data_IF_687514088199
#
_entry.id   IF_687514088199
#
_cell.length_a   1.000
_cell.length_b   1.000
_cell.length_c   1.000
_cell.angle_alpha   90.00
_cell.angle_beta   90.00
_cell.angle_gamma   90.00
#
_symmetry.space_group_name_H-M   'P 1'
#
loop_
_entity.id
_entity.type
_entity.pdbx_description
1 polymer ?
#
# COMPACT_ATOMS: atom_id res chain seq x y z
N UNK A 1 -42.07 19.69 25.96
CA UNK A 1 -40.87 19.61 25.21
C UNK A 1 -39.75 19.80 26.16
N UNK A 2 -39.25 18.82 27.03
CA UNK A 2 -38.63 19.30 28.29
C UNK A 2 -37.09 19.42 27.94
N UNK A 3 -36.86 20.96 28.91
CA UNK A 3 -35.26 21.55 28.88
C UNK A 3 -34.43 20.51 29.81
N UNK A 4 -33.52 19.86 29.50
CA UNK A 4 -32.50 19.36 30.56
C UNK A 4 -31.92 20.27 31.38
N UNK A 5 -32.34 20.64 32.55
CA UNK A 5 -31.56 21.60 33.20
C UNK A 5 -30.41 21.47 34.01
N UNK A 6 -29.49 20.61 33.65
CA UNK A 6 -28.71 19.91 34.52
C UNK A 6 -26.89 20.10 33.68
N UNK A 7 -27.14 21.00 33.00
CA UNK A 7 -25.87 22.10 32.18
C UNK A 7 -25.67 23.42 32.08
N UNK A 8 -25.38 23.86 33.18
CA UNK A 8 -24.55 25.10 32.99
C UNK A 8 -23.08 24.67 33.73
N UNK A 9 -22.19 24.26 32.46
CA UNK A 9 -20.97 24.55 32.45
C UNK A 9 -20.55 25.99 32.77
N UNK A 10 -19.88 26.49 34.10
CA UNK A 10 -19.53 27.77 34.30
C UNK A 10 -17.81 27.34 34.19
N UNK A 11 -17.43 28.66 33.72
CA UNK A 11 -15.56 28.25 33.63
C UNK A 11 -14.90 27.74 34.48
N UNK A 12 -15.35 28.00 36.27
CA UNK A 12 -14.82 27.22 36.80
C UNK A 12 -15.12 25.36 37.48
N UNK A 13 -15.99 24.84 36.31
CA UNK A 13 -15.79 23.77 35.79
C UNK A 13 -14.93 23.21 35.24
N UNK A 14 -14.29 23.72 33.90
CA UNK A 14 -12.92 23.56 33.07
C UNK A 14 -11.83 23.69 34.21
N UNK A 15 -11.71 25.16 34.98
CA UNK A 15 -10.63 25.81 35.56
C UNK A 15 -10.18 24.90 36.59
N UNK A 16 -10.78 23.52 37.37
CA UNK A 16 -10.01 22.93 38.41
C UNK A 16 -10.19 20.73 37.94
N UNK A 17 -9.19 21.21 37.25
CA UNK A 17 -8.64 19.96 36.94
C UNK A 17 -7.56 20.02 38.27
N UNK A 18 -8.21 19.18 39.60
CA UNK A 18 -7.57 19.29 40.46
C UNK A 18 -6.04 18.22 40.04
N UNK A 19 -4.74 18.73 40.65
CA UNK A 19 -3.55 17.29 40.62
C UNK A 19 -3.93 16.34 40.63
N UNK A 20 -5.14 15.24 41.45
CA UNK A 20 -5.80 14.53 41.42
C UNK A 20 -6.87 13.73 40.10
N UNK A 21 -7.26 14.78 39.46
CA UNK A 21 -8.02 14.02 37.70
C UNK A 21 -6.60 14.22 36.98
N UNK A 22 -5.96 15.43 37.18
CA UNK A 22 -4.68 15.75 35.84
C UNK A 22 -3.97 13.96 36.13
N UNK A 23 -3.48 13.51 37.35
CA UNK A 23 -3.13 12.15 37.73
C UNK A 23 -3.65 11.20 36.99
N UNK A 24 -5.06 11.37 37.29
CA UNK A 24 -6.11 9.66 37.35
C UNK A 24 -5.89 10.16 35.28
N UNK A 25 -6.27 11.01 34.82
CA UNK A 25 -6.00 10.94 33.20
C UNK A 25 -4.43 10.63 32.52
N UNK A 26 -3.67 10.59 33.27
CA UNK A 26 -1.84 10.60 32.93
C UNK A 26 -1.90 8.74 33.65
N UNK A 27 -2.39 8.41 34.66
CA UNK A 27 -2.85 6.57 34.68
C UNK A 27 -3.22 5.96 33.59
N UNK A 28 -4.72 6.54 32.89
CA UNK A 28 -5.58 6.57 32.06
C UNK A 28 -4.59 6.06 30.48
N UNK A 29 -3.75 7.47 30.57
CA UNK A 29 -3.28 6.78 29.32
C UNK A 29 -1.81 5.77 29.53
N UNK A 30 -1.46 5.76 30.63
CA UNK A 30 -0.58 4.85 30.75
C UNK A 30 -0.84 3.41 30.91
N UNK A 31 -2.36 3.52 31.30
CA UNK A 31 -3.27 2.28 31.26
C UNK A 31 -3.14 1.66 29.88
N UNK A 32 -4.04 2.70 29.16
CA UNK A 32 -4.10 2.28 27.46
C UNK A 32 -2.91 1.79 26.90
N UNK A 33 -1.62 2.36 27.19
CA UNK A 33 -0.33 2.53 26.50
C UNK A 33 -0.08 1.12 26.94
N UNK A 34 -0.43 0.89 27.95
CA UNK A 34 0.25 -1.27 28.68
C UNK A 34 -0.95 -2.05 28.41
N UNK A 35 -2.39 -1.53 27.91
CA UNK A 35 -3.32 -2.27 27.00
C UNK A 35 -2.83 -2.69 25.81
N UNK A 36 -2.43 -1.61 24.98
CA UNK A 36 -1.77 -1.50 24.02
C UNK A 36 -1.12 -2.56 23.51
N UNK A 37 -0.11 -2.45 24.37
CA UNK A 37 0.98 -3.45 24.45
C UNK A 37 0.27 -5.09 24.67
N UNK A 38 -0.29 -4.86 25.46
CA UNK A 38 -0.69 -6.60 25.88
C UNK A 38 -1.49 -7.00 24.55
N UNK A 39 -2.54 -6.07 24.31
CA UNK A 39 -3.29 -6.56 23.14
C UNK A 39 -2.53 -7.06 21.97
N UNK A 40 -1.64 -6.02 21.52
CA UNK A 40 -0.32 -6.64 20.82
C UNK A 40 0.74 -7.88 21.09
N UNK A 41 0.79 -8.29 22.21
CA UNK A 41 1.34 -9.32 22.17
C UNK A 41 0.26 -10.68 22.15
N UNK A 42 -0.87 -10.22 22.56
CA UNK A 42 -1.72 -11.26 22.41
C UNK A 42 -2.00 -11.81 21.03
N UNK A 43 -1.95 -10.32 20.02
CA UNK A 43 -2.51 -10.81 18.73
C UNK A 43 -1.24 -11.46 17.91
N UNK A 44 0.06 -10.77 18.67
CA UNK A 44 1.50 -11.73 17.95
C UNK A 44 1.33 -13.04 18.40
N UNK A 45 0.69 -13.61 19.21
CA UNK A 45 1.02 -14.60 19.81
C UNK A 45 -0.34 -15.46 18.95
N UNK A 46 -1.25 -14.95 18.47
CA UNK A 46 -2.57 -15.53 17.98
C UNK A 46 -2.08 -15.87 16.37
N UNK A 47 -1.34 -15.16 15.96
CA UNK A 47 -0.90 -15.18 14.65
C UNK A 47 0.24 -16.15 14.74
N UNK A 48 1.03 -16.65 15.54
CA UNK A 48 1.99 -17.69 15.60
C UNK A 48 3.91 -16.95 15.71
N UNK A 49 3.93 -15.72 15.82
CA UNK A 49 4.65 -15.17 15.49
C UNK A 49 5.83 -14.69 16.68
N UNK A 50 7.11 -15.38 16.54
CA UNK A 50 8.09 -15.27 17.62
C UNK A 50 8.96 -13.78 17.72
N UNK A 51 8.37 -13.19 18.77
CA UNK A 51 9.43 -11.98 19.13
C UNK A 51 10.30 -12.48 20.46
N UNK A 52 11.18 -11.49 20.81
CA UNK A 52 12.32 -11.69 21.47
C UNK A 52 12.13 -10.55 22.50
N UNK A 53 12.74 -10.60 23.93
CA UNK A 53 12.00 -9.73 25.09
C UNK A 53 12.59 -8.92 24.90
N UNK A 54 13.60 -8.52 24.06
CA UNK A 54 14.83 -7.20 23.81
C UNK A 54 13.82 -6.48 22.84
N UNK A 55 13.44 -6.97 21.63
CA UNK A 55 12.17 -6.78 20.75
C UNK A 55 10.95 -5.91 21.07
N UNK A 56 10.93 -6.39 22.97
CA UNK A 56 9.44 -5.90 23.29
C UNK A 56 9.66 -4.59 24.38
N UNK A 57 11.48 -4.74 24.89
CA UNK A 57 11.94 -3.85 25.76
C UNK A 57 12.38 -2.48 24.82
N UNK A 58 12.68 -2.12 23.69
CA UNK A 58 13.06 -1.36 22.96
C UNK A 58 11.33 -0.67 22.33
N UNK A 59 10.70 -1.56 22.32
CA UNK A 59 9.17 -0.98 22.15
C UNK A 59 8.59 -0.45 23.42
N UNK A 60 8.96 -0.65 24.59
CA UNK A 60 8.19 0.09 25.70
C UNK A 60 8.84 1.22 26.21
N UNK A 61 10.47 1.84 25.92
CA UNK A 61 11.66 2.51 25.95
C UNK A 61 11.18 3.61 25.29
N UNK A 62 10.70 3.14 23.55
CA UNK A 62 10.47 4.24 22.83
C UNK A 62 8.73 4.61 23.06
N UNK A 63 7.87 3.87 23.67
CA UNK A 63 6.43 4.97 24.24
C UNK A 63 6.96 5.48 25.46
N UNK A 64 7.89 5.26 26.50
CA UNK A 64 7.89 6.08 27.32
C UNK A 64 8.35 7.36 27.17
N UNK A 65 9.29 7.75 26.11
CA UNK A 65 9.67 8.43 25.55
C UNK A 65 8.31 9.20 24.98
N UNK A 66 7.89 8.52 24.39
CA UNK A 66 7.13 9.59 23.29
C UNK A 66 5.73 9.87 24.38
N UNK A 67 5.69 9.34 25.83
CA UNK A 67 4.63 9.55 26.56
C UNK A 67 5.43 11.22 27.34
N UNK A 68 6.47 10.65 27.47
CA UNK A 68 6.80 12.05 28.09
C UNK A 68 7.07 13.39 27.26
N UNK A 69 6.95 13.25 25.92
CA UNK A 69 7.33 14.57 24.78
C UNK A 69 5.38 15.09 25.07
N UNK A 70 4.46 13.99 24.82
CA UNK A 70 2.99 14.27 24.77
C UNK A 70 2.66 15.03 26.48
N UNK A 71 3.40 14.36 27.48
CA UNK A 71 3.20 15.09 28.82
C UNK A 71 3.74 16.45 28.54
N UNK A 72 4.70 17.00 27.96
CA UNK A 72 5.68 18.23 27.89
C UNK A 72 4.61 19.14 27.26
N UNK A 73 4.23 18.78 26.17
CA UNK A 73 3.26 19.39 25.34
C UNK A 73 1.90 20.00 25.53
N UNK A 74 1.55 18.79 26.29
CA UNK A 74 0.08 18.97 27.48
C UNK A 74 0.37 20.10 28.38
N UNK A 75 1.59 19.81 29.27
CA UNK A 75 1.63 21.35 30.30
C UNK A 75 1.78 22.36 30.13
N UNK A 76 2.12 22.88 28.58
CA UNK A 76 2.34 23.64 28.28
C UNK A 76 1.14 24.52 27.57
N UNK A 77 0.07 23.67 26.92
CA UNK A 77 -0.99 23.78 26.53
C UNK A 77 -1.53 24.70 27.47
N UNK A 78 -1.90 24.05 28.74
CA UNK A 78 -2.42 24.30 30.33
C UNK A 78 -1.73 25.34 30.48
N UNK A 79 -0.79 25.57 30.41
CA UNK A 79 -0.04 26.74 30.71
C UNK A 79 -1.06 27.98 30.42
N UNK A 80 -0.69 27.91 28.80
CA UNK A 80 -1.49 28.91 28.25
C UNK A 80 -2.98 29.23 28.21
N UNK A 81 -3.92 28.39 28.72
CA UNK A 81 -4.87 28.51 28.96
C UNK A 81 -5.14 28.94 30.69
N UNK A 82 -4.43 28.78 30.87
CA UNK A 82 -4.39 29.20 32.67
C UNK A 82 -3.89 30.36 32.62
N UNK A 83 -3.18 31.17 31.36
CA UNK A 83 -1.89 32.77 31.69
C UNK A 83 -3.28 33.25 30.94
N UNK A 84 -4.52 33.06 29.84
CA UNK A 84 -5.12 34.15 28.87
C UNK A 84 -6.12 34.31 28.93
N UNK A 85 -6.67 33.07 30.12
CA UNK A 85 -7.84 32.77 30.19
C UNK A 85 -9.00 31.99 29.39
N UNK A 86 -9.73 31.14 29.68
CA UNK A 86 -10.70 30.58 29.05
C UNK A 86 -11.58 31.58 28.25
N UNK A 87 -12.08 32.57 28.67
CA UNK A 87 -12.94 33.23 27.98
C UNK A 87 -12.78 34.12 26.70
N UNK A 88 -11.30 34.45 27.32
CA UNK A 88 -10.49 35.48 26.10
C UNK A 88 -10.09 34.80 24.85
N UNK A 89 -9.82 33.46 25.52
CA UNK A 89 -9.70 32.42 24.56
C UNK A 89 -10.53 31.91 23.40
N UNK A 90 -12.13 31.77 23.74
CA UNK A 90 -13.21 31.49 23.05
C UNK A 90 -13.01 32.67 22.26
N UNK A 91 -13.50 33.66 22.83
CA UNK A 91 -13.90 35.12 22.20
C UNK A 91 -12.83 34.95 20.98
N UNK A 92 -11.63 35.22 21.14
CA UNK A 92 -10.54 35.03 19.75
C UNK A 92 -10.76 33.73 18.96
N UNK A 93 -11.64 32.96 19.15
CA UNK A 93 -12.19 31.89 18.01
C UNK A 93 -12.61 31.81 17.51
N UNK A 94 -13.89 32.39 17.95
CA UNK A 94 -15.07 32.75 17.78
C UNK A 94 -15.01 33.84 16.34
N UNK A 95 -14.10 34.77 16.41
CA UNK A 95 -13.86 35.66 15.89
C UNK A 95 -12.73 35.32 14.47
N UNK A 96 -11.85 34.44 14.88
CA UNK A 96 -11.15 33.47 13.67
C UNK A 96 -12.01 33.27 12.88
N UNK A 97 -13.54 32.68 13.32
CA UNK A 97 -14.21 31.51 12.52
C UNK A 97 -15.27 32.38 12.19
N UNK A 98 -15.41 34.13 12.19
CA UNK A 98 -16.22 35.04 11.70
C UNK A 98 -17.75 33.92 12.52
N UNK A 99 -17.86 33.68 13.37
CA UNK A 99 -18.50 33.65 13.92
C UNK A 99 -18.85 34.83 15.03
N UNK A 100 -20.67 34.73 15.62
CA UNK A 100 -20.47 35.28 16.53
C UNK A 100 -20.20 34.50 17.73
N UNK A 101 -20.49 35.52 19.48
CA UNK A 101 -19.97 34.58 20.35
C UNK A 101 -20.95 33.35 20.61
N UNK A 102 -22.40 34.37 20.07
CA UNK A 102 -23.18 33.40 20.59
C UNK A 102 -23.77 31.79 19.79
N UNK A 103 -23.81 32.52 18.45
CA UNK A 103 -23.08 31.20 17.75
C UNK A 103 -22.47 30.13 17.74
N UNK A 104 -21.14 30.57 18.31
CA UNK A 104 -20.32 29.58 18.59
C UNK A 104 -20.09 29.52 20.14
N UNK A 105 -21.00 29.84 20.75
CA UNK A 105 -21.03 28.72 22.12
C UNK A 105 -22.41 28.13 22.28
N UNK A 106 -23.49 28.15 21.19
CA UNK A 106 -24.30 27.57 21.04
C UNK A 106 -23.73 26.21 20.12
N UNK A 107 -22.89 26.06 19.23
CA UNK A 107 -21.93 24.91 18.60
C UNK A 107 -21.13 24.58 19.84
N UNK A 108 -20.18 24.81 20.81
CA UNK A 108 -19.81 24.34 21.59
C UNK A 108 -20.99 23.90 22.67
N UNK A 109 -21.86 24.10 22.81
CA UNK A 109 -23.14 23.76 23.70
C UNK A 109 -23.51 22.06 23.55
N UNK A 110 -23.42 21.97 22.07
CA UNK A 110 -23.64 20.55 21.57
C UNK A 110 -22.65 19.74 21.65
N UNK A 111 -21.28 19.72 22.33
CA UNK A 111 -20.28 19.20 22.34
C UNK A 111 -20.25 18.47 23.71
N UNK A 112 -20.01 17.25 24.15
CA UNK A 112 -19.38 16.47 25.09
C UNK A 112 -18.03 17.64 25.57
N UNK A 113 -18.25 17.25 26.85
CA UNK A 113 -16.55 17.66 27.22
C UNK A 113 -15.47 17.78 26.85
N UNK A 114 -14.89 16.59 26.60
CA UNK A 114 -13.93 16.08 25.99
C UNK A 114 -13.13 16.70 24.52
N UNK A 115 -15.15 16.21 23.80
CA UNK A 115 -15.18 16.67 22.46
C UNK A 115 -14.70 18.66 22.53
N UNK A 116 -15.31 19.66 22.93
CA UNK A 116 -14.75 20.65 23.22
C UNK A 116 -13.81 20.85 23.43
N UNK A 117 -12.85 20.52 24.39
CA UNK A 117 -11.77 20.41 24.72
C UNK A 117 -10.65 20.35 23.49
N UNK A 118 -10.86 18.95 22.78
CA UNK A 118 -10.07 18.81 21.38
C UNK A 118 -10.20 19.78 20.32
N UNK A 119 -11.51 20.30 20.12
CA UNK A 119 -11.52 21.03 19.45
C UNK A 119 -11.04 22.69 19.46
N UNK A 120 -11.33 23.29 20.75
CA UNK A 120 -10.66 24.08 21.43
C UNK A 120 -8.53 23.95 20.56
N UNK A 121 -8.29 22.91 21.44
CA UNK A 121 -7.08 22.43 21.44
C UNK A 121 -6.69 22.48 19.72
N UNK A 122 -7.17 21.89 18.84
CA UNK A 122 -6.84 21.64 17.30
C UNK A 122 -6.67 23.10 16.97
N UNK A 123 -7.62 24.29 17.07
CA UNK A 123 -7.57 25.64 17.05
C UNK A 123 -6.81 26.46 17.17
N UNK A 124 -6.44 26.46 19.00
CA UNK A 124 -5.18 27.25 19.23
C UNK A 124 -3.78 26.69 19.00
N UNK A 125 -3.76 25.67 18.44
CA UNK A 125 -2.72 24.99 18.54
C UNK A 125 -2.36 24.29 17.23
N UNK A 126 -2.58 24.67 16.21
CA UNK A 126 -2.84 23.81 14.72
C UNK A 126 -1.53 23.02 14.58
N UNK A 127 -0.46 23.68 14.92
CA UNK A 127 1.31 23.03 14.84
C UNK A 127 1.38 21.84 15.96
N UNK A 128 0.71 21.77 16.98
CA UNK A 128 0.36 20.62 17.57
C UNK A 128 -0.97 19.63 16.92
N UNK A 129 -1.28 19.70 15.77
CA UNK A 129 -2.46 18.61 15.46
C UNK A 129 -1.90 17.54 15.51
N UNK A 130 -0.52 17.44 15.56
CA UNK A 130 0.48 16.31 15.15
C UNK A 130 0.22 15.15 17.01
N UNK A 131 0.05 15.51 17.87
CA UNK A 131 -0.07 15.20 19.14
C UNK A 131 -1.20 14.59 19.71
N UNK A 132 -2.35 14.12 19.09
CA UNK A 132 -3.08 13.42 20.32
C UNK A 132 -3.43 12.15 18.71
N UNK A 133 -3.30 12.35 17.26
CA UNK A 133 -3.40 11.41 16.41
C UNK A 133 -1.86 10.96 15.91
N UNK A 134 -0.95 10.76 16.73
CA UNK A 134 0.43 9.81 16.63
C UNK A 134 -0.32 8.44 16.60
N UNK A 135 -0.62 7.78 15.62
CA UNK A 135 -0.58 6.58 15.21
C UNK A 135 1.13 6.78 14.72
N UNK A 136 1.82 6.58 15.82
CA UNK A 136 3.19 6.28 15.52
C UNK A 136 2.70 4.67 14.31
N UNK A 137 3.02 5.00 13.48
CA UNK A 137 2.75 4.10 11.99
C UNK A 137 4.36 3.08 12.56
N UNK A 138 3.95 1.95 12.94
CA UNK A 138 5.97 1.14 13.39
C UNK A 138 5.48 0.42 11.82
N UNK A 139 7.12 0.46 11.70
CA UNK A 139 7.58 -0.21 10.39
C UNK A 139 6.73 -1.90 10.61
N UNK A 140 6.10 -2.08 9.79
CA UNK A 140 5.87 -3.63 9.43
C UNK A 140 7.08 -4.68 9.32
N UNK A 141 7.31 -5.69 9.61
CA UNK A 141 9.09 -6.35 9.06
C UNK A 141 8.82 -7.20 8.85
N UNK A 142 7.64 -8.02 8.76
CA UNK A 142 7.02 -9.30 7.97
C UNK A 142 7.78 -9.88 6.99
N UNK A 143 8.96 -10.07 6.38
CA UNK A 143 9.48 -10.54 5.18
C UNK A 143 8.14 -11.88 4.74
N UNK A 144 7.67 -11.50 3.43
CA UNK A 144 6.75 -12.42 2.78
C UNK A 144 7.49 -14.17 2.59
N UNK A 145 6.74 -15.25 3.17
CA UNK A 145 7.23 -16.10 2.37
C UNK A 145 6.95 -16.80 1.23
N UNK A 146 5.28 -15.94 0.47
CA UNK A 146 5.32 -16.05 -0.87
C UNK A 146 4.97 -14.79 -1.41
N UNK A 147 5.33 -14.95 -2.67
CA UNK A 147 5.03 -13.52 -3.74
C UNK A 147 3.56 -13.89 -4.15
N UNK A 148 3.05 -13.11 -3.96
CA UNK A 148 1.76 -12.88 -4.64
C UNK A 148 1.47 -11.93 -6.06
N UNK A 149 1.38 -12.72 -7.36
CA UNK A 149 0.88 -12.12 -8.89
C UNK A 149 -0.30 -11.74 -8.87
N UNK A 150 -1.46 -10.76 -9.09
CA UNK A 150 -2.55 -10.52 -9.50
C UNK A 150 -2.05 -10.63 -10.78
N UNK A 151 -3.04 -12.11 -11.35
CA UNK A 151 -2.74 -12.57 -12.52
C UNK A 151 -4.07 -12.59 -13.59
N UNK A 152 -4.88 -11.64 -13.58
CA UNK A 152 -6.26 -11.40 -13.99
C UNK A 152 -5.66 -10.89 -15.26
N UNK A 153 -6.89 -10.77 -16.53
CA UNK A 153 -6.57 -9.96 -17.55
C UNK A 153 -6.76 -8.58 -17.72
N UNK A 154 -7.88 -7.92 -16.45
CA UNK A 154 -7.24 -6.72 -16.03
C UNK A 154 -5.93 -6.34 -15.29
N UNK A 155 -5.50 -7.06 -14.99
CA UNK A 155 -4.56 -6.92 -13.99
C UNK A 155 -2.54 -6.87 -14.73
N UNK A 156 -3.00 -7.66 -15.82
CA UNK A 156 -2.20 -7.52 -17.28
C UNK A 156 -2.28 -6.60 -17.92
N UNK A 157 -3.48 -6.34 -18.53
CA UNK A 157 -3.58 -5.33 -19.10
C UNK A 157 -2.83 -3.79 -18.63
N UNK A 158 -3.39 -3.51 -18.08
CA UNK A 158 -2.90 -1.86 -17.27
C UNK A 158 -1.15 -1.57 -17.99
N UNK A 159 -0.46 -2.34 -18.11
CA UNK A 159 0.47 -2.20 -18.16
C UNK A 159 1.07 -2.15 -19.63
N UNK A 160 -0.02 -1.97 -20.73
CA UNK A 160 0.09 -2.90 -21.89
C UNK A 160 0.57 -1.36 -23.05
N UNK A 161 1.59 -1.35 -23.36
CA UNK A 161 1.99 -0.09 -24.53
C UNK A 161 1.25 0.95 -25.29
N UNK A 162 -0.12 0.18 -25.65
CA UNK A 162 -1.26 0.73 -26.32
C UNK A 162 -2.09 1.81 -25.64
N UNK A 163 -2.18 1.56 -24.23
CA UNK A 163 -2.73 2.15 -23.17
C UNK A 163 -1.99 3.49 -22.61
N UNK A 164 -2.52 4.49 -23.26
CA UNK A 164 -2.16 5.99 -23.39
C UNK A 164 -3.49 6.66 -22.46
N UNK A 165 -2.67 7.99 -21.64
CA UNK A 165 -3.94 8.49 -21.20
C UNK A 165 -4.95 9.21 -21.32
N UNK A 166 -4.86 9.59 -22.38
CA UNK A 166 -6.15 10.01 -23.02
C UNK A 166 -6.99 8.92 -23.34
N UNK A 167 -7.02 7.79 -23.22
CA UNK A 167 -8.19 7.04 -23.39
C UNK A 167 -8.29 6.71 -21.66
N UNK A 168 -9.05 7.30 -21.62
CA UNK A 168 -9.68 7.56 -19.83
C UNK A 168 -10.52 6.18 -19.44
N UNK A 169 -10.81 5.30 -20.63
CA UNK A 169 -11.70 4.22 -20.36
C UNK A 169 -11.68 3.17 -21.21
N UNK A 170 -11.27 2.37 -21.32
CA UNK A 170 -11.52 0.93 -21.99
C UNK A 170 -11.94 -0.08 -21.50
N UNK A 171 -11.97 -1.45 -22.41
CA UNK A 171 -12.37 -2.48 -22.17
C UNK A 171 -11.68 -3.31 -22.41
N UNK A 172 -11.49 -4.19 -21.64
CA UNK A 172 -10.85 -5.77 -21.57
C UNK A 172 -11.58 -6.91 -21.75
N UNK A 173 -11.20 -7.67 -22.81
CA UNK A 173 -11.66 -8.32 -23.25
C UNK A 173 -11.36 -10.21 -22.03
N UNK A 174 -11.95 -10.14 -21.21
CA UNK A 174 -11.62 -11.29 -19.96
C UNK A 174 -12.10 -12.40 -20.23
N UNK A 175 -13.22 -12.93 -21.45
CA UNK A 175 -13.66 -14.35 -21.81
C UNK A 175 -13.87 -14.15 -23.25
N UNK A 176 -12.62 -14.30 -23.91
CA UNK A 176 -13.19 -14.39 -26.00
C UNK A 176 -14.34 -15.49 -25.88
N UNK A 177 -14.15 -16.70 -25.93
CA UNK A 177 -15.57 -17.63 -26.00
C UNK A 177 -17.08 -16.81 -25.72
N UNK A 178 -17.18 -16.52 -24.75
CA UNK A 178 -18.35 -15.86 -24.29
C UNK A 178 -18.59 -14.35 -24.41
N UNK A 179 -17.76 -13.59 -25.61
CA UNK A 179 -17.62 -12.42 -25.58
C UNK A 179 -18.13 -11.24 -24.42
N UNK A 180 -17.16 -11.71 -23.47
CA UNK A 180 -17.29 -10.59 -21.77
C UNK A 180 -16.14 -10.25 -21.63
N UNK A 181 -16.26 -8.36 -21.19
CA UNK A 181 -14.99 -7.72 -21.28
C UNK A 181 -15.64 -7.17 -19.82
N UNK A 182 -14.68 -6.56 -19.51
CA UNK A 182 -14.65 -5.57 -18.32
C UNK A 182 -14.16 -4.16 -18.48
N UNK A 183 -15.25 -3.16 -18.18
CA UNK A 183 -14.45 -1.91 -18.31
C UNK A 183 -13.42 -1.56 -17.69
N UNK A 184 -12.59 -0.73 -18.00
CA UNK A 184 -11.47 -0.20 -16.64
C UNK A 184 -11.66 1.07 -17.06
N UNK A 185 -11.48 2.19 -16.28
CA UNK A 185 -11.21 3.70 -15.76
C UNK A 185 -10.21 4.16 -15.41
N UNK A 186 -8.86 4.92 -15.68
CA UNK A 186 -8.11 5.80 -15.31
C UNK A 186 -8.21 7.03 -15.06
N UNK A 187 -7.90 7.44 -13.86
CA UNK A 187 -7.91 9.01 -14.22
C UNK A 187 -6.59 9.30 -13.15
N UNK A 188 -6.39 10.14 -14.69
CA UNK A 188 -4.98 11.16 -14.11
C UNK A 188 -5.29 12.50 -13.87
N UNK A 189 -6.01 12.74 -14.33
CA UNK A 189 -6.94 14.58 -13.69
C UNK A 189 -7.54 14.81 -12.02
N UNK A 190 -6.44 15.09 -11.38
CA UNK A 190 -6.86 15.96 -10.09
C UNK A 190 -7.03 17.72 -10.26
N UNK A 191 -7.48 18.52 -10.73
CA UNK A 191 -7.67 20.02 -10.32
C UNK A 191 -6.35 20.45 -9.31
N UNK A 192 -6.38 19.22 -8.31
CA UNK A 192 -5.41 20.31 -7.27
C UNK A 192 -4.16 19.77 -7.51
N UNK A 193 -3.67 18.90 -8.39
CA UNK A 193 -2.33 18.02 -8.46
C UNK A 193 -1.87 18.30 -10.18
N UNK A 194 -0.83 19.01 -9.97
CA UNK A 194 0.06 19.19 -11.46
C UNK A 194 0.93 17.49 -10.98
N UNK A 195 0.58 16.75 -12.36
CA UNK A 195 1.81 16.12 -12.27
C UNK A 195 2.62 16.56 -13.93
N UNK A 196 3.99 16.83 -13.00
CA UNK A 196 4.67 17.24 -13.64
C UNK A 196 5.37 16.36 -14.75
N UNK A 197 4.99 16.87 -15.53
CA UNK A 197 5.18 15.41 -17.02
C UNK A 197 6.68 15.51 -17.63
N UNK A 198 7.40 14.46 -16.71
CA UNK A 198 8.85 14.77 -17.02
C UNK A 198 9.10 12.78 -17.55
N UNK A 199 8.72 12.94 -18.74
CA UNK A 199 9.02 11.29 -19.32
C UNK A 199 8.24 10.58 -19.05
N UNK A 200 6.70 10.09 -19.48
CA UNK A 200 6.38 8.84 -20.03
C UNK A 200 5.04 8.60 -18.85
N UNK A 201 3.98 9.58 -18.98
CA UNK A 201 2.62 8.98 -17.76
C UNK A 201 1.99 7.74 -18.42
N UNK A 202 2.77 6.41 -18.10
CA UNK A 202 2.38 5.00 -18.57
C UNK A 202 2.77 4.04 -17.32
N UNK A 203 1.80 3.14 -16.81
CA UNK A 203 2.34 2.52 -16.25
C UNK A 203 2.97 0.91 -16.92
N UNK A 204 4.13 0.78 -16.42
CA UNK A 204 5.17 -0.12 -16.72
C UNK A 204 5.14 -1.73 -16.15
N UNK A 205 5.77 -2.76 -16.73
CA UNK A 205 5.95 -4.07 -16.18
C UNK A 205 6.59 -4.02 -15.11
N UNK A 206 7.55 -2.60 -14.86
CA UNK A 206 8.18 -2.98 -13.12
C UNK A 206 7.75 -1.81 -12.48
N UNK A 207 6.76 -1.31 -12.75
CA UNK A 207 5.47 -1.05 -11.77
C UNK A 207 4.49 -1.86 -11.28
N UNK A 208 3.85 -3.06 -12.29
CA UNK A 208 3.33 -4.17 -11.54
C UNK A 208 4.12 -4.90 -10.70
N UNK A 209 5.49 -5.08 -11.43
CA UNK A 209 6.48 -5.60 -9.58
C UNK A 209 5.81 -4.98 -8.83
N UNK A 210 6.33 -3.89 -8.68
CA UNK A 210 5.83 -2.88 -7.74
C UNK A 210 4.92 -3.06 -6.98
N UNK A 211 3.73 -2.97 -7.62
CA UNK A 211 2.49 -3.55 -7.28
C UNK A 211 2.28 -4.98 -6.77
N UNK A 212 2.68 -5.93 -6.96
CA UNK A 212 2.37 -7.43 -6.70
C UNK A 212 3.66 -7.60 -5.36
N UNK A 213 4.88 -6.99 -4.99
CA UNK A 213 5.20 -6.46 -4.16
C UNK A 213 4.59 -6.24 -2.85
N UNK A 214 3.80 -5.40 -3.32
CA UNK A 214 2.80 -4.43 -1.76
C UNK A 214 1.65 -5.03 -1.81
N UNK A 215 1.35 -5.98 -2.77
CA UNK A 215 0.03 -6.62 -2.28
C UNK A 215 1.08 -8.28 -1.63
N UNK A 216 1.77 -8.47 -1.81
CA UNK A 216 2.53 -9.61 -1.00
C UNK A 216 2.89 -9.62 0.06
N UNK A 217 3.40 -8.14 0.49
CA UNK A 217 3.64 -7.96 1.61
C UNK A 217 1.72 -7.25 2.64
N UNK A 218 0.66 -6.96 1.68
CA UNK A 218 -0.24 -7.19 2.48
C UNK A 218 -0.48 -8.09 2.62
N UNK A 219 -0.37 -9.61 2.07
CA UNK A 219 -0.96 -10.94 2.49
C UNK A 219 -0.25 -11.43 3.50
N UNK A 220 1.26 -10.89 3.79
CA UNK A 220 1.66 -11.25 5.00
C UNK A 220 1.31 -10.46 6.04
N UNK A 221 0.10 -9.54 6.33
CA UNK A 221 -0.07 -8.56 7.09
C UNK A 221 0.45 -7.21 7.48
N UNK A 222 1.33 -6.68 6.59
CA UNK A 222 2.29 -5.77 6.61
C UNK A 222 1.24 -4.43 6.22
N UNK A 223 0.50 -3.50 6.99
CA UNK A 223 -0.11 -2.44 6.67
C UNK A 223 0.63 -0.80 6.25
N UNK A 224 1.96 -1.21 6.27
CA UNK A 224 3.05 -0.06 6.95
C UNK A 224 4.14 -0.78 5.71
N UNK A 225 5.37 0.14 5.20
CA UNK A 225 6.40 -0.53 4.39
C UNK A 225 6.99 0.72 3.85
N UNK A 226 8.64 0.24 3.78
CA UNK A 226 9.37 1.19 3.25
C UNK A 226 9.51 1.32 1.28
N UNK A 227 9.94 1.87 1.12
CA UNK A 227 10.59 1.49 -0.49
C UNK A 227 11.39 0.64 -0.42
N UNK A 228 13.04 0.40 0.51
CA UNK A 228 13.67 -0.84 0.53
C UNK A 228 12.92 -2.40 0.71
N UNK A 229 12.07 -1.95 1.83
CA UNK A 229 11.70 -3.39 1.81
C UNK A 229 10.32 -3.62 0.73
N UNK A 230 10.02 -3.08 -0.36
CA UNK A 230 9.26 -3.29 -1.34
C UNK A 230 10.19 -3.69 -2.84
N UNK A 231 11.32 -3.10 -2.66
CA UNK A 231 12.15 -3.15 -3.41
C UNK A 231 13.29 -4.78 -3.35
N UNK A 232 13.19 -5.14 -2.02
CA UNK A 232 13.69 -6.72 -1.39
C UNK A 232 13.27 -7.28 -1.14
N UNK A 233 11.71 -7.50 -1.41
CA UNK A 233 10.26 -8.32 -1.77
C UNK A 233 10.18 -8.33 -3.01
N UNK A 234 10.36 -7.32 -3.52
CA UNK A 234 10.49 -7.49 -5.44
C UNK A 234 11.29 -8.97 -5.86
N UNK A 235 12.62 -8.77 -4.61
CA UNK A 235 13.65 -9.21 -5.94
C UNK A 235 14.18 -11.05 -5.13
N UNK A 236 13.32 -11.13 -3.56
CA UNK A 236 13.71 -11.94 -3.07
C UNK A 236 14.85 -11.87 -2.16
N UNK A 237 14.77 -10.85 -1.66
CA UNK A 237 16.09 -10.76 -0.91
C UNK A 237 16.03 -10.87 0.41
N UNK A 238 16.70 -10.86 1.30
CA UNK A 238 16.71 -10.67 2.99
C UNK A 238 16.77 -8.82 2.86
N UNK A 239 16.40 -9.49 4.76
CA UNK A 239 15.62 -7.98 5.29
C UNK A 239 17.30 -6.62 5.70
N UNK A 240 18.59 -7.64 5.36
CA UNK A 240 20.44 -7.19 5.91
C UNK A 240 20.29 -6.75 4.91
N UNK A 241 19.81 -6.84 3.19
CA UNK A 241 20.57 -6.94 1.76
C UNK A 241 20.64 -4.97 1.55
N UNK A 242 21.40 -4.40 1.07
CA UNK A 242 21.86 -3.29 0.59
C UNK A 242 20.69 -3.15 -0.51
N UNK A 243 20.14 -1.38 -0.21
CA UNK A 243 19.39 -1.28 -1.91
C UNK A 243 20.08 0.29 -1.77
N UNK A 244 20.47 0.69 -2.92
CA UNK A 244 21.15 1.53 -3.82
C UNK A 244 19.87 2.95 -3.57
N UNK A 245 20.57 4.00 -3.94
CA UNK A 245 19.71 5.49 -3.87
C UNK A 245 19.06 5.63 -5.17
N UNK A 246 19.63 4.54 -5.82
CA UNK A 246 19.00 4.81 -7.38
C UNK A 246 17.72 3.84 -7.47
N UNK A 247 18.08 2.44 -7.25
CA UNK A 247 17.07 1.69 -6.72
C UNK A 247 15.56 1.92 -5.96
N UNK A 248 15.68 2.75 -4.66
CA UNK A 248 15.17 3.31 -3.82
C UNK A 248 14.66 4.45 -4.36
N UNK A 249 15.13 5.26 -5.64
CA UNK A 249 14.22 6.13 -6.02
C UNK A 249 12.90 6.02 -6.84
N UNK A 250 13.33 4.66 -7.88
CA UNK A 250 12.69 4.13 -8.84
C UNK A 250 11.57 3.39 -8.19
N UNK A 251 11.55 2.80 -7.12
CA UNK A 251 10.31 2.25 -6.29
C UNK A 251 9.61 3.61 -5.97
N UNK A 252 10.01 4.60 -5.09
CA UNK A 252 9.61 5.52 -4.89
C UNK A 252 8.58 6.18 -6.04
N UNK A 253 9.26 6.61 -7.09
CA UNK A 253 8.71 6.91 -8.45
C UNK A 253 7.75 6.02 -8.30
N UNK A 254 7.55 4.75 -8.66
CA UNK A 254 6.81 4.00 -9.13
C UNK A 254 5.48 4.00 -8.03
N UNK A 255 5.68 3.93 -6.29
CA UNK A 255 4.59 3.65 -5.37
C UNK A 255 3.67 5.43 -5.92
N UNK A 256 4.50 6.21 -6.23
CA UNK A 256 4.07 7.54 -6.20
C UNK A 256 2.92 7.75 -7.63
N UNK A 257 3.79 7.31 -8.14
CA UNK A 257 2.61 7.05 -9.80
C UNK A 257 1.28 6.19 -9.03
N UNK A 258 1.56 5.24 -8.84
CA UNK A 258 0.14 4.32 -8.26
C UNK A 258 -0.47 4.81 -7.34
N UNK A 259 0.08 5.65 -6.45
CA UNK A 259 -1.40 6.19 -5.04
C UNK A 259 -2.03 7.63 -6.01
N UNK A 260 -1.36 8.22 -6.60
CA UNK A 260 -2.37 8.90 -7.62
C UNK A 260 -3.04 8.31 -8.72
N UNK A 261 -3.19 7.21 -8.92
CA UNK A 261 -3.83 7.01 -10.19
C UNK A 261 -5.04 6.10 -9.39
N UNK A 262 -6.32 6.90 -10.03
CA UNK A 262 -7.69 6.37 -9.51
C UNK A 262 -8.49 5.31 -10.75
N UNK A 263 -8.88 4.19 -10.57
CA UNK A 263 -8.93 2.84 -11.12
C UNK A 263 -10.37 2.42 -10.84
N UNK A 264 -11.60 2.46 -11.60
CA UNK A 264 -12.70 1.73 -11.46
C UNK A 264 -12.62 1.04 -12.37
N UNK A 265 -12.94 -0.16 -11.98
CA UNK A 265 -13.57 -1.30 -12.74
C UNK A 265 -14.87 -1.75 -12.82
N UNK A 266 -15.71 -2.10 -13.71
CA UNK A 266 -17.40 -2.53 -13.95
C UNK A 266 -16.97 -3.93 -14.47
N UNK A 267 -17.21 -4.97 -13.36
CA UNK A 267 -17.49 -6.11 -14.20
C UNK A 267 -18.71 -7.08 -13.58
N UNK A 268 -19.75 -5.75 -13.88
CA UNK A 268 -20.80 -6.45 -13.97
C UNK A 268 -21.66 -7.83 -14.88
N UNK A 269 -20.80 -7.48 -16.13
CA UNK A 269 -20.91 -8.86 -17.30
C UNK A 269 -20.29 -10.03 -17.23
N UNK A 270 -18.88 -9.60 -16.17
CA UNK A 270 -17.99 -10.73 -15.47
C UNK A 270 -18.90 -11.58 -14.54
N UNK A 271 -19.79 -10.70 -13.48
CA UNK A 271 -20.34 -10.89 -12.14
C UNK A 271 -21.72 -12.34 -13.09
N UNK A 272 -22.30 -11.38 -13.66
CA UNK A 272 -23.95 -12.03 -13.92
C UNK A 272 -23.38 -13.17 -14.71
N UNK A 273 -22.80 -12.91 -15.61
CA UNK A 273 -22.44 -13.97 -16.90
C UNK A 273 -21.02 -15.56 -16.52
N UNK A 274 -20.41 -15.46 -15.34
CA UNK A 274 -19.66 -16.30 -15.56
C UNK A 274 -19.89 -16.33 -13.90
N UNK A 275 -20.08 -15.84 -12.82
CA UNK A 275 -20.05 -15.88 -11.34
C UNK A 275 -21.69 -16.65 -11.36
N UNK A 276 -22.34 -17.63 -11.26
CA UNK A 276 -23.22 -18.52 -10.20
C UNK A 276 -23.71 -17.66 -8.67
N UNK A 277 -23.01 -16.44 -8.70
CA UNK A 277 -22.88 -15.82 -7.33
C UNK A 277 -24.71 -16.56 -6.52
N UNK A 278 -24.56 -16.91 -5.17
CA UNK A 278 -25.26 -17.11 -4.86
C UNK A 278 -26.77 -15.88 -4.68
N UNK A 279 -26.39 -14.87 -5.04
CA UNK A 279 -27.13 -13.37 -5.52
C UNK A 279 -27.48 -13.34 -6.58
N UNK A 280 -27.15 -13.58 -7.76
CA UNK A 280 -27.05 -13.32 -9.33
C UNK A 280 -27.91 -13.44 -9.76
N UNK A 281 -29.46 -13.88 -9.17
CA UNK A 281 -30.34 -13.22 -9.49
C UNK A 281 -31.38 -11.67 -9.71
N UNK A 282 -30.52 -11.46 -8.79
CA UNK A 282 -31.01 -9.46 -8.16
C UNK A 282 -29.43 -8.86 -8.63
N UNK A 283 -28.41 -9.62 -8.71
CA UNK A 283 -26.95 -8.39 -9.56
C UNK A 283 -27.35 -7.57 -10.52
N UNK A 284 -27.63 -6.34 -10.26
CA UNK A 284 -28.03 -5.18 -11.46
C UNK A 284 -26.34 -4.77 -11.98
N UNK A 285 -25.49 -4.50 -10.95
CA UNK A 285 -24.47 -3.81 -11.65
C UNK A 285 -22.96 -3.92 -10.30
N UNK A 286 -22.13 -3.85 -10.83
CA UNK A 286 -21.05 -4.39 -10.05
C UNK A 286 -19.84 -3.90 -10.41
N UNK A 287 -19.63 -2.92 -9.59
CA UNK A 287 -18.41 -1.18 -9.63
C UNK A 287 -17.23 -1.78 -8.58
N UNK A 288 -16.27 -1.76 -8.67
CA UNK A 288 -15.43 -1.37 -7.66
C UNK A 288 -14.52 0.41 -8.14
N UNK A 289 -14.40 1.12 -7.36
CA UNK A 289 -13.10 2.37 -7.91
C UNK A 289 -12.63 2.25 -6.69
N UNK A 290 -11.36 3.11 -6.90
CA UNK A 290 -10.39 3.73 -5.67
C UNK A 290 -8.90 4.05 -6.31
N UNK A 291 -7.87 4.77 -5.34
CA UNK A 291 -6.59 4.48 -5.91
C UNK A 291 -6.49 2.84 -6.60
N UNK A 292 -5.56 2.78 -7.17
CA UNK A 292 -4.82 1.99 -7.65
C UNK A 292 -3.62 1.39 -6.46
N UNK A 293 -3.02 1.91 -5.75
CA UNK A 293 -2.32 2.01 -4.65
C UNK A 293 -3.14 3.11 -3.57
N UNK A 294 -4.49 2.40 -2.74
CA UNK A 294 -4.72 3.70 -1.56
C UNK A 294 -3.28 3.84 -0.57
N UNK A 295 -2.61 4.60 -0.69
CA UNK A 295 -1.67 5.01 0.27
C UNK A 295 -1.95 6.34 1.07
N UNK A 296 -1.26 6.31 1.99
CA UNK A 296 -0.25 7.61 2.96
C UNK A 296 0.99 7.45 2.88
N UNK A 297 1.46 8.63 2.36
CA UNK A 297 2.99 8.89 3.46
C UNK A 297 3.15 8.57 4.49
N UNK A 298 3.75 8.48 5.05
CA UNK A 298 4.38 8.46 6.59
C UNK A 298 5.61 8.88 6.96
N UNK A 299 6.05 9.24 8.08
CA UNK A 299 7.21 9.35 8.46
C UNK A 299 7.25 8.39 9.59
N UNK A 300 7.98 7.23 9.42
CA UNK A 300 8.19 5.80 10.23
C UNK A 300 9.70 6.18 11.10
N UNK A 301 9.56 6.13 12.01
CA UNK A 301 10.35 5.99 13.16
C UNK A 301 10.68 4.51 13.55
N UNK A 302 11.88 4.20 12.69
CA UNK A 302 12.95 2.75 12.63
C UNK A 302 14.19 3.18 13.93
N UNK A 303 15.03 1.95 13.97
CA UNK A 303 16.51 1.90 14.94
C UNK A 303 17.24 2.82 14.48
N UNK A 304 16.74 3.42 13.08
CA UNK A 304 17.90 4.15 12.65
C UNK A 304 17.78 5.38 12.16
N UNK A 305 16.25 5.83 12.62
CA UNK A 305 16.10 7.43 12.80
C UNK A 305 14.51 7.04 11.85
N UNK A 306 14.02 8.27 11.14
CA UNK A 306 13.08 8.62 10.95
C UNK A 306 13.04 8.69 9.29
N UNK A 307 12.24 7.50 8.83
CA UNK A 307 12.68 6.92 7.55
C UNK A 307 11.04 7.59 7.03
N UNK A 308 10.83 7.90 5.24
CA UNK A 308 9.74 7.87 4.39
C UNK A 308 9.24 6.42 4.59
N UNK A 309 7.89 6.15 4.80
CA UNK A 309 7.29 5.30 4.40
C UNK A 309 5.84 5.40 3.55
N UNK A 310 5.35 4.75 3.44
CA UNK A 310 3.86 4.17 2.93
C UNK A 310 2.97 3.21 4.17
N UNK A 311 1.75 3.62 4.29
CA UNK A 311 0.89 3.47 4.77
C UNK A 311 -0.47 3.12 3.93
N UNK A 312 -0.56 1.39 3.55
CA UNK A 312 -2.06 1.22 3.29
C UNK A 312 -2.99 1.67 3.75
N UNK A 313 -4.25 2.23 3.48
CA UNK A 313 -5.13 2.68 3.72
C UNK A 313 -6.46 1.61 3.48
N UNK A 314 -6.45 0.82 2.58
CA UNK A 314 -6.65 -0.47 1.99
C UNK A 314 -6.54 -1.49 1.01
N UNK A 315 -6.54 -2.82 1.03
CA UNK A 315 -6.27 -3.68 -0.07
C UNK A 315 -6.19 -3.04 -1.23
N UNK A 316 -5.67 -3.53 -1.79
CA UNK A 316 -4.89 -2.90 -3.48
C UNK A 316 -6.29 -3.45 -4.21
N UNK A 317 -6.86 -2.44 -4.85
CA UNK A 317 -7.93 -2.51 -5.81
C UNK A 317 -8.21 -3.62 -6.65
N UNK A 318 -6.65 -4.43 -7.61
CA UNK A 318 -6.33 -5.00 -8.62
C UNK A 318 -6.56 -6.64 -7.87
N UNK A 319 -5.61 -6.31 -6.92
CA UNK A 319 -5.51 -7.70 -5.97
C UNK A 319 -7.00 -7.86 -5.33
N UNK A 320 -7.68 -7.32 -4.80
CA UNK A 320 -9.00 -7.43 -4.69
C UNK A 320 -9.97 -7.76 -5.74
N UNK A 321 -10.30 -7.35 -6.82
CA UNK A 321 -10.54 -8.23 -8.15
C UNK A 321 -10.06 -9.53 -8.53
N UNK A 322 -8.80 -9.36 -8.42
CA UNK A 322 -8.27 -11.42 -9.19
C UNK A 322 -8.31 -12.28 -7.73
N UNK A 323 -8.84 -11.22 -6.61
CA UNK A 323 -8.92 -12.64 -5.87
C UNK A 323 -10.44 -12.67 -5.91
N UNK A 324 -11.23 -12.35 -6.14
CA UNK A 324 -12.78 -12.51 -6.19
C UNK A 324 -12.98 -13.50 -7.46
N UNK A 325 -11.89 -13.46 -8.31
CA UNK A 325 -11.91 -13.89 -9.82
C UNK A 325 -10.88 -15.46 -9.56
N UNK A 326 -10.35 -15.63 -8.62
CA UNK A 326 -9.20 -16.37 -8.14
C UNK A 326 -8.31 -16.53 -9.49
N UNK A 327 -7.78 -15.84 -10.15
CA UNK A 327 -6.45 -15.43 -10.65
C UNK A 327 -5.27 -15.03 -10.22
N UNK A 328 -5.05 -15.40 -9.11
CA UNK A 328 -3.52 -14.67 -8.51
C UNK A 328 -2.86 -16.00 -8.51
N UNK A 329 -1.82 -15.71 -8.76
CA UNK A 329 -0.06 -16.86 -8.83
C UNK A 329 0.14 -16.80 -7.78
N UNK A 330 0.56 -17.90 -6.84
CA UNK A 330 1.72 -17.75 -5.87
C UNK A 330 2.60 -18.22 -5.95
N UNK A 331 4.13 -17.96 -5.53
CA UNK A 331 5.50 -18.73 -5.95
C UNK A 331 5.98 -18.55 -4.39
N UNK A 332 7.19 -19.45 -4.13
CA UNK A 332 7.75 -19.25 -2.80
C UNK A 332 9.00 -17.54 -3.45
N UNK A 333 8.75 -16.92 -2.03
CA UNK A 333 9.72 -16.17 -3.14
C UNK A 333 11.47 -15.69 -3.30
N UNK A 334 11.69 -17.14 -2.79
CA UNK A 334 13.22 -17.30 -3.18
C UNK A 334 13.36 -17.68 -4.39
N UNK A 335 12.10 -17.87 -5.16
CA UNK A 335 11.99 -17.96 -6.46
C UNK A 335 12.38 -16.62 -7.69
N UNK A 336 12.44 -15.66 -6.52
CA UNK A 336 12.38 -14.27 -7.09
C UNK A 336 14.02 -13.80 -7.22
N UNK A 337 14.96 -14.42 -6.31
CA UNK A 337 15.97 -14.22 -6.11
C UNK A 337 16.85 -14.32 -6.92
N UNK A 338 17.77 -13.95 -7.95
CA UNK A 338 18.53 -14.13 -9.31
C UNK A 338 19.87 -13.93 -8.58
N UNK A 339 20.34 -13.72 -7.63
CA UNK A 339 22.21 -12.52 -7.66
C UNK A 339 22.85 -13.56 -8.37
N UNK A 340 22.71 -15.15 -7.74
CA UNK A 340 23.89 -15.60 -7.88
C UNK A 340 23.69 -15.98 -9.24
N UNK A 341 22.72 -15.88 -10.48
CA UNK A 341 22.68 -16.08 -11.51
C UNK A 341 23.00 -14.85 -12.13
N UNK A 342 22.70 -13.44 -12.00
CA UNK A 342 22.40 -12.25 -12.29
C UNK A 342 22.59 -11.37 -11.80
N UNK A 343 22.88 -10.06 -11.56
CA UNK A 343 22.60 -9.12 -11.35
C UNK A 343 21.39 -8.34 -11.28
N UNK A 344 20.95 -8.01 -9.88
CA UNK A 344 19.04 -7.10 -10.09
C UNK A 344 19.36 -6.18 -11.60
N UNK A 345 18.40 -5.74 -12.20
CA UNK A 345 18.02 -4.74 -12.77
C UNK A 345 16.98 -4.13 -13.52
N UNK A 346 16.32 -3.17 -13.67
CA UNK A 346 14.63 -3.23 -13.93
C UNK A 346 14.71 -4.01 -15.16
N UNK A 347 15.59 -4.32 -15.66
CA UNK A 347 15.28 -5.41 -17.02
C UNK A 347 14.84 -6.95 -16.75
N UNK A 348 15.63 -7.04 -15.59
CA UNK A 348 15.91 -8.42 -15.03
C UNK A 348 14.79 -8.94 -14.34
N UNK A 349 14.06 -8.19 -13.58
CA UNK A 349 13.12 -7.78 -12.60
C UNK A 349 11.38 -7.95 -13.56
N UNK A 350 11.73 -7.47 -14.70
CA UNK A 350 10.99 -7.53 -15.56
C UNK A 350 10.56 -8.92 -16.11
N UNK A 351 11.78 -8.88 -17.22
CA UNK A 351 12.14 -10.71 -17.55
C UNK A 351 11.70 -12.09 -16.73
N UNK A 352 12.18 -11.85 -15.51
CA UNK A 352 11.98 -12.57 -14.31
C UNK A 352 10.36 -12.84 -14.12
N UNK A 353 9.94 -11.65 -13.82
CA UNK A 353 8.16 -11.95 -12.89
C UNK A 353 7.42 -12.06 -14.39
N UNK A 354 7.73 -11.71 -16.02
CA UNK A 354 7.20 -12.41 -17.09
C UNK A 354 7.06 -13.70 -17.26
N UNK A 355 8.51 -14.53 -16.57
CA UNK A 355 8.77 -16.12 -16.81
C UNK A 355 8.20 -16.32 -15.83
N UNK A 356 7.76 -16.10 -14.53
CA UNK A 356 7.42 -16.88 -13.56
C UNK A 356 5.95 -16.66 -13.67
N UNK A 357 5.19 -15.45 -14.05
CA UNK A 357 3.44 -15.60 -14.51
C UNK A 357 3.42 -16.62 -15.46
N UNK A 358 3.75 -16.47 -16.90
CA UNK A 358 4.24 -17.55 -17.98
C UNK A 358 4.36 -19.12 -17.51
N UNK A 359 4.84 -19.14 -16.50
CA UNK A 359 5.44 -21.06 -16.15
C UNK A 359 4.36 -21.02 -15.63
N UNK A 360 3.62 -20.01 -14.61
CA UNK A 360 2.86 -20.71 -13.48
C UNK A 360 1.52 -20.95 -14.23
N UNK A 361 1.05 -20.34 -15.01
CA UNK A 361 -0.28 -20.48 -16.17
C UNK A 361 0.32 -21.96 -16.47
N UNK A 362 1.11 -22.11 -17.15
CA UNK A 362 1.37 -23.61 -17.79
C UNK A 362 1.26 -24.67 -17.16
N UNK A 363 1.94 -24.52 -15.22
CA UNK A 363 1.97 -25.15 -14.66
C UNK A 363 0.48 -26.03 -14.14
N UNK A 364 -0.15 -25.15 -13.87
CA UNK A 364 -1.79 -24.68 -13.89
C UNK A 364 -3.05 -25.53 -14.84
N UNK A 365 -2.88 -25.28 -16.09
CA UNK A 365 -3.57 -25.38 -17.38
C UNK A 365 -2.26 -26.10 -18.64
N UNK A 366 -2.33 -27.33 -18.46
CA UNK A 366 -2.01 -28.14 -19.51
C UNK A 366 -1.86 -28.09 -21.25
N UNK A 367 -3.19 -27.64 -21.08
CA UNK A 367 -4.03 -27.43 -22.55
C UNK A 367 -3.06 -25.62 -23.17
N UNK A 368 -2.29 -25.14 -22.13
CA UNK A 368 -1.71 -23.78 -22.86
C UNK A 368 -0.33 -24.59 -23.12
N UNK A 369 -0.13 -23.44 -24.28
CA UNK A 369 1.30 -23.55 -24.94
C UNK A 369 1.92 -23.32 -23.59
N UNK A 370 3.17 -24.62 -23.82
CA UNK A 370 4.56 -24.58 -23.29
C UNK A 370 5.60 -23.49 -23.61
N UNK A 371 5.43 -22.54 -24.45
CA UNK A 371 6.53 -21.61 -25.31
C UNK A 371 6.14 -20.54 -25.00
N UNK A 372 7.18 -20.00 -24.69
CA UNK A 372 7.37 -18.70 -24.45
C UNK A 372 8.03 -17.46 -25.39
N UNK A 373 7.07 -17.07 -26.48
CA UNK A 373 7.99 -16.02 -27.43
C UNK A 373 8.79 -15.21 -26.89
N UNK A 374 10.20 -14.57 -27.80
CA UNK A 374 11.10 -13.21 -27.34
C UNK A 374 10.30 -11.92 -27.97
N UNK A 375 9.64 -12.41 -28.68
CA UNK A 375 8.75 -10.73 -29.12
C UNK A 375 7.81 -10.06 -28.18
N UNK A 376 7.38 -11.31 -27.07
CA UNK A 376 6.77 -11.16 -26.07
C UNK A 376 7.02 -10.54 -24.74
N UNK A 377 8.26 -10.79 -24.83
CA UNK A 377 9.50 -10.30 -23.64
C UNK A 377 9.60 -9.05 -24.32
N UNK A 378 9.81 -9.11 -25.59
CA UNK A 378 10.23 -7.29 -25.89
C UNK A 378 9.30 -6.51 -25.74
N UNK A 379 8.00 -7.00 -26.20
CA UNK A 379 6.85 -5.73 -25.71
C UNK A 379 6.71 -5.54 -23.92
N UNK A 380 7.00 -6.98 -23.30
CA UNK A 380 6.94 -6.11 -21.83
C UNK A 380 7.50 -5.03 -21.52
N UNK A 381 8.95 -5.09 -22.26
CA UNK A 381 10.23 -3.81 -21.78
C UNK A 381 9.87 -3.16 -22.75
N UNK A 382 8.49 -2.55 -23.43
CA UNK A 382 8.09 -1.44 -23.98
C UNK A 382 9.70 -1.14 -25.30
N UNK A 383 10.12 -2.48 -26.02
CA UNK A 383 11.31 -2.27 -27.09
C UNK A 383 10.50 -2.66 -27.67
N UNK A 384 10.03 -1.44 -28.94
CA UNK A 384 9.78 -1.36 -30.49
C UNK A 384 10.50 -1.86 -31.82
N UNK A 385 11.67 -1.56 -31.23
CA UNK A 385 13.51 -1.53 -32.70
C UNK A 385 14.33 -1.98 -31.65
N UNK A 386 14.90 -3.75 -31.78
CA UNK A 386 15.70 -4.22 -31.15
C UNK A 386 16.82 -4.92 -32.16
N UNK A 387 17.93 -4.29 -31.90
CA UNK A 387 19.14 -4.41 -32.53
C UNK A 387 19.62 -6.00 -31.74
N UNK A 388 20.70 -6.64 -32.89
CA UNK A 388 20.52 -8.19 -32.65
C UNK A 388 21.62 -8.35 -31.21
N UNK A 389 22.06 -7.26 -30.77
CA UNK A 389 23.07 -7.36 -29.66
C UNK A 389 22.31 -7.26 -28.39
N UNK A 390 21.12 -6.33 -28.48
CA UNK A 390 20.26 -6.47 -27.38
C UNK A 390 19.26 -7.22 -27.58
N UNK A 391 19.08 -7.83 -28.22
CA UNK A 391 18.20 -9.07 -28.16
C UNK A 391 19.02 -10.55 -28.22
N UNK A 392 20.53 -10.59 -28.06
CA UNK A 392 20.95 -11.29 -27.41
C UNK A 392 21.35 -11.33 -25.77
N UNK A 393 21.60 -9.94 -25.79
CA UNK A 393 21.34 -9.92 -24.18
C UNK A 393 20.08 -10.26 -23.50
N UNK A 394 19.18 -10.11 -24.04
CA UNK A 394 17.72 -10.33 -23.68
C UNK A 394 17.43 -12.13 -23.33
N UNK A 395 18.13 -13.06 -24.62
CA UNK A 395 18.10 -14.33 -24.51
C UNK A 395 18.64 -14.59 -23.44
N UNK A 396 20.41 -14.17 -23.19
CA UNK A 396 21.40 -14.69 -22.35
C UNK A 396 20.78 -14.51 -20.68
N UNK A 397 19.84 -13.16 -21.05
CA UNK A 397 19.19 -13.11 -19.33
C UNK A 397 17.98 -13.92 -19.35
N UNK A 398 17.34 -14.65 -20.24
CA UNK A 398 16.26 -15.25 -20.32
C UNK A 398 16.92 -16.98 -19.92
N UNK A 399 17.63 -17.51 -20.58
CA UNK A 399 18.36 -18.35 -20.08
C UNK A 399 19.40 -18.56 -19.28
N UNK A 400 20.01 -17.03 -18.23
CA UNK A 400 20.51 -17.28 -16.69
C UNK A 400 19.21 -17.56 -16.02
N UNK A 401 18.01 -16.72 -16.12
CA UNK A 401 16.61 -16.90 -15.37
C UNK A 401 16.27 -18.45 -15.33
N UNK A 402 16.15 -18.90 -16.68
CA UNK A 402 15.70 -20.57 -16.83
C UNK A 402 16.88 -21.38 -15.46
N UNK A 403 17.52 -21.09 -16.08
CA UNK A 403 18.74 -22.53 -15.57
C UNK A 403 19.01 -21.65 -14.07
N UNK A 404 18.08 -20.96 -13.44
CA UNK A 404 18.38 -20.92 -11.87
C UNK A 404 16.66 -21.42 -11.65
N UNK A 405 15.61 -21.32 -12.23
CA UNK A 405 14.46 -21.79 -12.08
C UNK A 405 14.41 -23.39 -11.89
N UNK A 406 15.09 -24.00 -13.09
CA UNK A 406 15.53 -25.72 -13.05
C UNK A 406 16.61 -25.68 -12.19
N UNK A 407 17.75 -25.03 -11.57
CA UNK A 407 18.16 -25.46 -10.30
C UNK A 407 17.53 -25.37 -8.93
N UNK A 408 16.36 -24.91 -8.63
CA UNK A 408 14.97 -24.55 -7.84
C UNK A 408 14.68 -25.53 -7.52
N UNK A 409 14.52 -26.50 -9.22
CA UNK A 409 13.22 -27.51 -9.50
C UNK A 409 11.94 -27.25 -9.77
N UNK A 410 11.80 -25.51 -9.95
CA UNK A 410 11.06 -24.65 -10.10
C UNK A 410 10.13 -25.40 -11.52
N UNK A 411 11.21 -25.52 -12.87
CA UNK A 411 11.00 -26.11 -14.06
C UNK A 411 12.15 -27.63 -13.89
N UNK A 412 11.61 -29.04 -15.38
CA UNK A 412 12.16 -29.80 -15.06
C UNK A 412 13.22 -29.22 -16.17
N UNK A 413 12.63 -28.98 -17.17
CA UNK A 413 13.94 -28.57 -18.62
C UNK A 413 13.53 -27.31 -19.13
N UNK A 414 14.33 -26.46 -20.28
CA UNK A 414 13.91 -25.15 -20.90
C UNK A 414 14.76 -25.75 -21.96
N UNK A 415 13.67 -25.27 -23.41
CA UNK A 415 14.89 -25.81 -24.98
C UNK A 415 14.80 -24.20 -25.93
N UNK A 416 15.50 -23.76 -26.54
CA UNK A 416 15.32 -22.82 -27.61
C UNK A 416 14.81 -23.14 -28.53
N UNK A 417 14.24 -22.65 -29.27
CA UNK A 417 13.66 -22.89 -30.48
C UNK A 417 13.66 -21.51 -31.68
N UNK A 418 13.67 -21.91 -32.91
CA UNK A 418 14.11 -21.14 -33.91
C UNK A 418 13.05 -21.07 -34.95
N UNK A 419 13.05 -19.75 -35.73
CA UNK A 419 11.56 -19.57 -36.63
C UNK A 419 12.71 -19.03 -37.53
N UNK A 420 13.25 -19.98 -38.78
CA UNK A 420 14.37 -19.65 -39.75
C UNK A 420 15.57 -19.43 -38.97
N UNK A 421 16.21 -18.48 -39.09
CA UNK A 421 17.44 -18.48 -38.82
C UNK A 421 17.64 -17.62 -37.38
N UNK A 422 16.48 -17.03 -36.85
CA UNK A 422 16.45 -16.80 -35.45
C UNK A 422 15.67 -17.89 -34.73
N UNK A 423 16.37 -16.85 -32.95
CA UNK A 423 15.54 -17.99 -32.45
C UNK A 423 14.44 -16.98 -31.96
N UNK A 424 13.11 -17.83 -31.56
CA UNK A 424 12.04 -16.88 -31.64
C UNK A 424 11.23 -17.09 -30.20
N UNK A 425 12.04 -18.38 -29.53
CA UNK A 425 11.27 -18.19 -28.03
C UNK A 425 11.96 -19.26 -27.46
N UNK A 426 11.17 -20.21 -26.07
CA UNK A 426 12.03 -20.50 -25.63
C UNK A 426 11.06 -22.13 -25.29
N UNK A 427 10.60 -23.58 -25.29
CA UNK A 427 10.11 -24.41 -24.96
C UNK A 427 10.03 -24.72 -23.44
N UNK A 428 9.35 -24.67 -22.40
CA UNK A 428 9.48 -24.71 -20.92
C UNK A 428 8.61 -26.58 -20.52
N UNK A 429 9.50 -26.92 -19.99
CA UNK A 429 8.92 -28.71 -19.49
C UNK A 429 9.16 -28.39 -17.49
N UNK A 430 8.15 -28.66 -17.78
CA UNK A 430 7.50 -28.60 -15.89
C UNK A 430 7.08 -29.28 -14.62
#
# INVERSE_FOLDING_TARGET
>A
MNKNPNLSLSANDFLSLSPEKQARFLDLTKELAKSAIERMKAELNKQGIQYTENDIEEIQKHYDKLLESINTEYKQEIEYLNTNGFDATVSELAHRKQLTLSEFNEFLSEMGKAELYETIRIELFPQNRRSLYIQTDFLDKIMPQTFYIPNSKVANSLTNPAITFDVGTFDVEVNKQKDISVQVTLNFDDENIEIVEKNGKRLTAFDRSVLNSVCSRYEAGNLTFTPDQIYRTMNGLTEREFVSKESRARIIESIDKMRLLEVKIDYTEEATKLYKHPTSESLSKYIISSYLLALSKVELTTSNGVVQGYKLLEKPIIYTYSQHNNQIISVPINLLNTKDYLRTSPEVTVIREYLIRRIAVMKNDLKKSNRILFEKIHTELNLTDIDKKKSKKIRDTVEKILTKFKDDGYISEFTFFKKGNAFAGVSINT
#
